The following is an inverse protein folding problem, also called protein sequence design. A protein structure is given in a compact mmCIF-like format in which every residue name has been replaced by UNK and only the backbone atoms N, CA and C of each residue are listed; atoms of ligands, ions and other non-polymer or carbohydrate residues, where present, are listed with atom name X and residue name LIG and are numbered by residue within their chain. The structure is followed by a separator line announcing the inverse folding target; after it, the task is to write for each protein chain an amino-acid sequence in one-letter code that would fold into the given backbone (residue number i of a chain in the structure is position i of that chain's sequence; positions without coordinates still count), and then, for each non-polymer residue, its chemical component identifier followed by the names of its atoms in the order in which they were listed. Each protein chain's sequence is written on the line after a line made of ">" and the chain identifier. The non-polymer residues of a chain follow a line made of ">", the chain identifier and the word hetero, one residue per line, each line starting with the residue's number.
data_IF_372810730712
#
_entry.id   IF_372810730712
#
_cell.length_a   1.000
_cell.length_b   1.000
_cell.length_c   1.000
_cell.angle_alpha   90.00
_cell.angle_beta   90.00
_cell.angle_gamma   90.00
#
_symmetry.space_group_name_H-M   'P 1'
#
loop_
_entity.id
_entity.type
_entity.pdbx_description
1 polymer ?
#
# COMPACT_ATOMS: atom_id res chain seq x y z
N UNK A 1 -35.32 -48.35 -32.35
CA UNK A 1 -34.97 -47.44 -32.20
C UNK A 1 -33.84 -46.69 -30.70
N UNK A 2 -32.17 -46.80 -31.00
CA UNK A 2 -32.33 -46.75 -30.03
C UNK A 2 -31.44 -45.34 -29.93
N UNK A 3 -31.64 -44.71 -29.08
CA UNK A 3 -31.19 -42.97 -28.63
C UNK A 3 -29.71 -43.07 -27.96
N UNK A 4 -28.41 -42.68 -28.88
CA UNK A 4 -27.29 -42.39 -27.92
C UNK A 4 -27.12 -41.22 -27.37
N UNK A 5 -26.96 -40.72 -26.31
CA UNK A 5 -26.77 -39.66 -25.63
C UNK A 5 -25.42 -39.14 -25.31
N UNK A 6 -25.23 -38.49 -26.26
CA UNK A 6 -23.80 -38.11 -25.89
C UNK A 6 -23.30 -36.87 -25.36
N UNK A 7 -22.89 -37.19 -24.04
CA UNK A 7 -22.56 -36.39 -22.81
C UNK A 7 -21.37 -35.51 -23.32
N UNK A 8 -21.22 -34.47 -23.88
CA UNK A 8 -20.24 -33.39 -23.78
C UNK A 8 -19.73 -32.68 -22.77
N UNK A 9 -18.70 -33.37 -22.48
CA UNK A 9 -18.07 -32.44 -21.06
C UNK A 9 -17.15 -31.47 -21.45
N UNK A 10 -18.12 -30.48 -21.02
CA UNK A 10 -17.47 -29.05 -21.04
C UNK A 10 -16.19 -28.94 -20.24
N UNK A 11 -14.85 -29.59 -20.40
CA UNK A 11 -13.99 -29.29 -19.40
C UNK A 11 -13.57 -27.70 -18.93
N UNK A 12 -14.48 -27.47 -17.76
CA UNK A 12 -14.58 -25.86 -17.36
C UNK A 12 -12.53 -26.02 -16.86
N UNK A 13 -11.75 -25.49 -17.48
CA UNK A 13 -10.44 -25.10 -17.44
C UNK A 13 -10.31 -24.01 -16.62
N UNK A 14 -10.21 -24.17 -15.14
CA UNK A 14 -10.24 -22.51 -14.13
C UNK A 14 -8.75 -22.23 -14.44
N UNK A 15 -8.39 -21.27 -15.14
CA UNK A 15 -7.26 -20.59 -15.25
C UNK A 15 -7.76 -19.67 -14.49
N UNK A 16 -6.75 -20.56 -13.11
CA UNK A 16 -6.18 -19.56 -11.61
C UNK A 16 -5.66 -18.42 -12.21
N UNK A 17 -5.53 -17.43 -12.67
CA UNK A 17 -4.84 -16.08 -12.83
C UNK A 17 -4.41 -15.81 -11.20
N UNK A 18 -3.27 -16.05 -10.81
CA UNK A 18 -2.57 -15.76 -9.31
C UNK A 18 -2.53 -14.31 -10.06
N UNK A 19 -3.66 -13.51 -9.37
CA UNK A 19 -3.52 -12.02 -9.43
C UNK A 19 -2.39 -11.41 -8.60
N UNK A 20 -1.68 -10.91 -9.02
CA UNK A 20 -0.74 -10.18 -8.45
C UNK A 20 -1.15 -8.82 -7.38
N UNK A 21 -1.66 -9.11 -6.42
CA UNK A 21 -3.05 -8.28 -6.21
C UNK A 21 -1.41 -7.18 -5.50
N UNK A 22 -1.25 -5.77 -6.07
CA UNK A 22 -1.12 -4.43 -5.94
C UNK A 22 -1.43 -3.23 -4.75
N UNK A 23 -0.62 -2.87 -4.12
CA UNK A 23 -0.85 -1.52 -3.23
C UNK A 23 -0.07 -0.49 -2.91
N UNK A 24 -0.70 0.96 -3.07
CA UNK A 24 0.05 1.68 -2.94
C UNK A 24 0.03 2.28 -4.47
N UNK A 25 1.07 3.40 -4.78
CA UNK A 25 1.78 3.43 -6.35
C UNK A 25 2.54 2.32 -6.87
N UNK A 26 3.29 1.21 -5.71
CA UNK A 26 4.06 0.69 -6.07
C UNK A 26 3.74 -1.20 -6.54
N UNK A 27 2.39 -0.74 -5.86
CA UNK A 27 1.98 -2.46 -5.42
C UNK A 27 1.95 -3.15 -4.44
N UNK A 28 3.01 -2.56 -3.14
CA UNK A 28 2.81 -3.05 -1.92
C UNK A 28 2.02 -2.73 -0.72
N UNK A 29 2.28 -3.38 0.40
CA UNK A 29 1.33 -3.36 1.33
C UNK A 29 1.66 -2.24 2.12
N UNK A 30 2.28 -1.46 1.98
CA UNK A 30 3.09 -0.26 2.76
C UNK A 30 2.00 0.74 2.84
N UNK A 31 1.12 0.96 3.82
CA UNK A 31 -0.06 1.97 3.74
C UNK A 31 0.72 2.98 5.21
N UNK A 32 0.18 4.04 4.73
CA UNK A 32 0.88 5.13 6.06
C UNK A 32 -0.15 5.96 6.42
N UNK A 33 0.30 6.33 8.10
CA UNK A 33 -1.20 7.29 8.84
C UNK A 33 -1.45 8.79 8.32
N UNK A 34 -2.60 8.61 8.56
CA UNK A 34 -3.08 10.18 7.76
C UNK A 34 -2.51 11.55 7.98
N UNK A 35 -1.03 11.58 8.62
CA UNK A 35 -0.93 12.53 9.29
C UNK A 35 0.91 12.79 9.79
N UNK A 36 1.94 12.99 8.87
CA UNK A 36 3.15 12.72 10.08
C UNK A 36 4.21 13.87 9.35
N UNK A 37 4.35 13.22 7.69
CA UNK A 37 4.85 13.99 6.98
C UNK A 37 4.01 15.52 6.26
N UNK A 38 2.90 15.61 7.24
CA UNK A 38 2.92 17.43 6.63
C UNK A 38 3.39 18.15 6.87
N UNK A 39 3.84 18.21 8.04
CA UNK A 39 4.60 18.96 9.12
C UNK A 39 6.15 18.97 9.01
N UNK A 40 6.64 17.75 8.71
CA UNK A 40 8.39 17.40 8.72
C UNK A 40 8.88 16.42 7.42
N UNK A 41 9.47 16.40 6.78
CA UNK A 41 10.00 15.84 5.80
C UNK A 41 10.58 13.87 5.99
N UNK A 42 10.39 13.50 5.53
CA UNK A 42 11.07 11.97 6.17
C UNK A 42 11.61 11.52 4.80
N UNK A 43 12.22 10.24 5.00
CA UNK A 43 12.97 9.33 4.48
C UNK A 43 13.00 7.83 5.65
N UNK A 44 12.42 6.89 4.47
CA UNK A 44 11.88 5.73 4.98
C UNK A 44 12.97 4.55 4.38
N UNK A 45 13.18 3.44 4.85
CA UNK A 45 13.12 1.98 4.50
C UNK A 45 11.79 0.95 4.90
N UNK A 46 11.63 0.23 3.64
CA UNK A 46 9.94 -0.68 3.98
C UNK A 46 10.49 -1.99 3.82
N UNK A 47 10.40 -3.12 4.30
CA UNK A 47 9.97 -4.42 3.88
C UNK A 47 8.20 -4.83 3.83
N UNK A 48 8.46 -5.52 2.47
CA UNK A 48 6.78 -6.33 2.69
C UNK A 48 7.08 -7.75 2.05
N UNK A 49 5.96 -7.99 2.39
CA UNK A 49 5.52 -9.49 2.56
C UNK A 49 4.27 -9.50 2.14
N UNK A 50 3.93 -9.91 0.76
CA UNK A 50 2.69 -10.21 0.01
C UNK A 50 1.98 -11.45 0.05
N UNK A 51 1.04 -11.70 0.46
CA UNK A 51 0.24 -13.01 0.77
C UNK A 51 0.64 -14.03 -0.46
N UNK A 52 0.94 -14.01 -2.00
CA UNK A 52 1.48 -14.52 -3.00
C UNK A 52 2.76 -14.98 -2.53
N UNK A 53 3.76 -14.79 -1.39
CA UNK A 53 4.97 -14.98 -1.17
C UNK A 53 5.80 -13.63 -2.00
N UNK A 54 7.01 -13.84 -1.98
CA UNK A 54 8.21 -13.22 -2.23
C UNK A 54 8.50 -11.50 -0.98
N UNK A 55 9.48 -10.83 -1.13
CA UNK A 55 9.50 -9.86 -0.58
C UNK A 55 10.05 -8.27 -1.44
N UNK A 56 9.43 -7.58 -0.90
CA UNK A 56 9.85 -6.50 -1.96
C UNK A 56 10.88 -5.60 -0.59
N UNK A 57 11.48 -4.50 -1.31
CA UNK A 57 12.31 -3.71 -0.43
C UNK A 57 12.20 -2.13 -1.22
N UNK A 58 11.66 -1.64 -0.05
CA UNK A 58 11.32 -0.01 -0.87
C UNK A 58 12.28 1.34 -0.16
N UNK A 59 12.64 1.63 -0.74
CA UNK A 59 13.20 3.24 -0.24
C UNK A 59 12.10 4.56 -0.82
N UNK A 60 11.70 5.25 0.51
CA UNK A 60 10.80 6.19 0.01
C UNK A 60 11.16 7.60 0.73
N UNK A 61 10.93 8.57 -0.02
CA UNK A 61 11.33 10.23 0.63
C UNK A 61 10.29 10.64 0.60
N UNK A 62 9.58 11.71 1.75
CA UNK A 62 8.34 12.33 1.62
C UNK A 62 8.47 13.64 2.21
N UNK A 63 7.63 14.79 1.23
CA UNK A 63 8.46 15.99 1.62
C UNK A 63 7.01 16.92 2.30
N UNK A 64 7.35 17.46 3.14
CA UNK A 64 6.34 17.97 3.33
C UNK A 64 5.98 19.23 3.22
N UNK A 65 4.68 20.03 3.21
CA UNK A 65 4.26 21.42 3.01
C UNK A 65 3.02 21.62 3.36
N UNK A 66 3.02 21.62 4.62
CA UNK A 66 1.88 21.96 5.53
C UNK A 66 0.82 20.91 5.20
N UNK A 67 -0.36 21.17 4.89
CA UNK A 67 -1.41 20.33 4.77
C UNK A 67 -1.51 19.71 4.00
N UNK A 68 -0.48 19.55 2.84
CA UNK A 68 -0.13 18.71 1.54
C UNK A 68 1.34 17.86 1.75
N UNK A 69 1.97 17.00 1.25
CA UNK A 69 2.71 16.19 1.14
C UNK A 69 2.70 15.34 0.22
N UNK A 70 4.00 15.47 -0.51
CA UNK A 70 4.14 14.62 -1.78
C UNK A 70 5.61 13.64 -1.71
N UNK A 71 4.93 12.18 -2.04
CA UNK A 71 5.62 11.16 -1.44
C UNK A 71 6.78 10.05 -2.72
N UNK A 72 7.82 10.21 -2.56
CA UNK A 72 8.18 9.19 -3.47
C UNK A 72 8.51 7.39 -3.34
N UNK A 73 8.52 6.72 -3.84
CA UNK A 73 9.21 5.42 -3.34
C UNK A 73 9.39 4.37 -4.71
N UNK A 74 10.60 3.48 -4.34
CA UNK A 74 11.73 2.71 -5.07
C UNK A 74 11.69 1.85 -4.61
N UNK A 75 11.92 0.96 -5.12
CA UNK A 75 12.39 -0.63 -4.42
C UNK A 75 12.49 -1.58 -5.91
N UNK A 76 13.07 -2.78 -5.05
CA UNK A 76 12.64 -3.99 -6.40
C UNK A 76 11.85 -5.30 -5.31
N UNK A 77 10.98 -6.01 -5.83
CA UNK A 77 10.20 -6.80 -5.33
C UNK A 77 11.02 -8.37 -5.76
N UNK A 78 11.73 -9.17 -4.79
CA UNK A 78 11.83 -10.50 -5.23
C UNK A 78 10.56 -11.27 -5.62
N UNK A 79 9.90 -11.92 -6.34
CA UNK A 79 8.77 -13.07 -6.50
C UNK A 79 8.75 -14.40 -5.87
N UNK A 80 8.60 -15.49 -6.13
CA UNK A 80 8.56 -16.73 -5.15
C UNK A 80 9.00 -17.39 -6.81
N UNK A 81 10.17 -17.83 -6.83
CA UNK A 81 10.40 -18.63 -7.75
C UNK A 81 11.77 -18.15 -8.73
N UNK A 82 12.66 -18.80 -9.75
CA UNK A 82 13.46 -18.39 -10.35
C UNK A 82 13.52 -17.14 -11.18
N UNK A 83 14.01 -16.18 -10.85
CA UNK A 83 14.44 -15.46 -11.56
C UNK A 83 13.65 -14.06 -11.76
N UNK A 84 13.15 -13.55 -11.09
CA UNK A 84 12.14 -12.43 -11.51
C UNK A 84 12.17 -11.69 -10.54
N UNK A 85 13.24 -10.53 -10.10
CA UNK A 85 13.19 -9.14 -9.92
C UNK A 85 12.13 -8.14 -10.42
N UNK A 86 11.46 -7.76 -9.75
CA UNK A 86 10.29 -6.43 -10.68
C UNK A 86 10.62 -4.99 -9.87
N UNK A 87 10.95 -4.31 -10.61
CA UNK A 87 11.32 -2.97 -9.87
C UNK A 87 10.17 -2.30 -9.76
N UNK A 88 10.08 -1.41 -9.01
CA UNK A 88 8.88 -1.01 -8.03
C UNK A 88 9.22 0.82 -8.19
N UNK A 89 8.86 1.73 -9.01
CA UNK A 89 8.25 3.02 -8.87
C UNK A 89 7.31 3.59 -8.56
N UNK A 90 7.11 4.33 -7.70
CA UNK A 90 5.56 5.42 -7.52
C UNK A 90 6.19 6.52 -6.98
N UNK A 91 5.10 7.44 -7.08
CA UNK A 91 4.93 8.78 -6.27
C UNK A 91 3.16 8.70 -5.40
N UNK A 92 3.29 9.51 -5.06
CA UNK A 92 1.85 9.92 -4.11
C UNK A 92 1.92 11.36 -3.39
N UNK A 93 0.26 11.64 -4.03
CA UNK A 93 0.46 13.14 -2.67
C UNK A 93 -0.75 12.64 -1.95
N UNK A 94 -0.49 13.66 -0.42
CA UNK A 94 -1.61 13.14 0.45
C UNK A 94 -1.94 14.95 0.75
N UNK A 95 -3.22 14.99 0.74
CA UNK A 95 -3.92 16.23 1.49
C UNK A 95 -4.70 16.05 2.98
N UNK A 96 -4.53 16.47 4.03
CA UNK A 96 -5.24 15.96 5.11
C UNK A 96 -6.43 17.13 4.60
N UNK A 97 -7.51 16.48 4.62
CA UNK A 97 -8.98 16.58 4.11
C UNK A 97 -10.14 16.88 5.66
N UNK A 98 -9.05 16.28 6.69
CA UNK A 98 -9.93 15.73 8.07
C UNK A 98 -9.15 16.44 9.55
N UNK A 99 -9.91 16.95 10.35
CA UNK A 99 -8.93 17.37 11.63
C UNK A 99 -9.84 16.74 12.81
N UNK A 100 -9.84 16.25 13.33
CA UNK A 100 -10.31 15.64 14.26
C UNK A 100 -11.29 17.25 15.12
N UNK A 101 -11.95 16.38 15.61
CA UNK A 101 -12.80 17.25 16.46
C UNK A 101 -13.68 16.33 17.91
N UNK A 102 -14.47 16.99 18.64
CA UNK A 102 -15.18 16.03 19.71
C UNK A 102 -16.18 15.56 18.79
N UNK A 103 -16.54 15.56 17.65
CA UNK A 103 -17.59 15.35 17.09
C UNK A 103 -17.41 13.92 15.84
N UNK A 104 -16.07 14.21 15.61
CA UNK A 104 -15.64 13.31 14.70
C UNK A 104 -13.83 12.88 15.00
N UNK A 105 -13.43 11.98 15.83
CA UNK A 105 -12.05 12.00 16.78
C UNK A 105 -11.29 11.37 15.95
N UNK A 106 -11.43 11.37 14.00
CA UNK A 106 -10.13 10.58 13.64
C UNK A 106 -9.39 12.17 12.64
N UNK A 107 -8.91 12.30 12.36
CA UNK A 107 -7.83 12.93 11.21
C UNK A 107 -7.72 11.83 9.85
N UNK A 108 -8.06 12.80 8.68
CA UNK A 108 -7.95 12.33 8.19
C UNK A 108 -6.86 12.15 6.65
N UNK A 109 -6.51 11.82 5.55
CA UNK A 109 -5.79 12.56 4.53
C UNK A 109 -6.32 11.53 3.32
N UNK A 110 -6.34 12.23 2.24
CA UNK A 110 -6.96 11.80 0.65
C UNK A 110 -5.66 11.64 0.23
N UNK A 111 -5.28 10.19 -0.59
CA UNK A 111 -4.54 9.93 -0.74
C UNK A 111 -4.67 9.84 -2.57
N UNK A 112 -4.04 10.33 -3.67
CA UNK A 112 -4.01 9.77 -5.13
C UNK A 112 -2.86 9.92 -5.13
N UNK A 113 -1.80 8.36 -6.19
CA UNK A 113 -0.61 8.09 -6.60
C UNK A 113 -0.66 7.89 -8.26
N UNK A 114 0.53 7.56 -8.34
CA UNK A 114 0.71 6.82 -9.47
C UNK A 114 2.23 6.04 -9.26
N UNK A 115 2.33 4.62 -10.15
CA UNK A 115 3.50 3.99 -10.06
C UNK A 115 3.22 2.65 -11.12
N UNK A 116 4.12 2.18 -10.58
CA UNK A 116 4.13 0.75 -11.01
C UNK A 116 5.03 -0.40 -10.99
N UNK A 117 5.36 -1.33 -11.58
CA UNK A 117 6.01 -2.77 -11.57
C UNK A 117 6.32 -3.18 -12.95
N UNK A 118 7.89 -3.07 -12.95
CA UNK A 118 8.70 -3.16 -14.19
C UNK A 118 9.55 -4.49 -13.98
N UNK A 119 9.31 -5.43 -14.96
CA UNK A 119 10.01 -7.02 -15.40
C UNK A 119 10.22 -6.76 -16.66
N UNK A 120 11.33 -7.40 -17.49
CA UNK A 120 11.35 -7.72 -18.69
C UNK A 120 10.47 -8.13 -19.47
N UNK A 121 10.12 -7.50 -20.33
CA UNK A 121 8.86 -8.09 -21.35
C UNK A 121 6.82 -7.39 -21.02
N UNK A 122 6.86 -6.80 -19.78
CA UNK A 122 5.86 -6.79 -18.98
C UNK A 122 5.67 -5.65 -17.77
N UNK A 123 4.83 -4.18 -18.07
CA UNK A 123 4.74 -3.31 -17.09
C UNK A 123 3.06 -3.16 -16.80
N UNK A 124 3.13 -3.07 -15.47
CA UNK A 124 1.58 -2.55 -14.68
C UNK A 124 1.80 -1.60 -14.66
N UNK A 125 0.80 -0.17 -14.63
CA UNK A 125 0.50 0.97 -14.10
C UNK A 125 -0.23 0.98 -12.95
N UNK A 126 -0.12 1.56 -11.91
CA UNK A 126 -1.26 1.80 -10.95
C UNK A 126 -1.44 2.75 -10.72
N UNK A 127 -2.65 3.34 -10.43
CA UNK A 127 -3.11 4.77 -9.71
C UNK A 127 -4.11 4.16 -8.78
N UNK A 128 -3.36 4.58 -6.86
CA UNK A 128 -4.13 4.61 -5.85
C UNK A 128 -4.79 5.43 -5.42
N UNK A 129 -6.13 5.56 -5.67
CA UNK A 129 -6.97 6.70 -4.66
C UNK A 129 -7.38 6.29 -3.09
N UNK A 130 -7.26 6.75 -2.00
CA UNK A 130 -7.76 6.20 -1.00
C UNK A 130 -7.49 7.36 -0.01
N UNK A 131 -8.51 6.97 1.02
CA UNK A 131 -8.35 7.70 2.41
C UNK A 131 -7.82 7.33 3.99
N UNK A 132 -6.85 7.89 3.78
CA UNK A 132 -6.15 7.22 5.79
C UNK A 132 -6.71 8.07 6.38
N UNK A 133 -7.39 7.08 7.61
CA UNK A 133 -8.06 7.98 8.64
C UNK A 133 -7.15 7.06 9.84
N UNK A 134 -7.17 8.18 10.48
CA UNK A 134 -6.57 7.29 12.00
C UNK A 134 -6.29 9.08 13.18
N UNK A 135 -5.69 8.52 14.47
CA UNK A 135 -5.58 9.30 15.76
C UNK A 135 -4.28 9.03 16.09
N UNK A 136 -3.27 10.00 16.35
CA UNK A 136 -2.61 9.94 17.61
C UNK A 136 -2.83 9.63 18.75
N UNK A 137 -2.15 8.38 19.44
CA UNK A 137 -2.29 8.48 20.98
C UNK A 137 -1.38 8.78 21.70
N UNK A 138 -1.52 9.19 22.97
CA UNK A 138 -0.03 9.71 23.77
C UNK A 138 -0.42 8.81 24.95
N UNK A 139 0.26 7.45 25.60
CA UNK A 139 0.09 7.15 26.32
C UNK A 139 0.72 7.50 27.77
N UNK A 140 -0.53 7.69 28.76
CA UNK A 140 0.52 8.46 30.01
C UNK A 140 1.72 7.90 30.00
N UNK A 141 2.84 8.63 30.93
CA UNK A 141 4.06 8.49 31.29
C UNK A 141 4.88 7.66 29.77
N UNK A 142 4.72 7.48 28.70
CA UNK A 142 5.25 7.17 27.47
C UNK A 142 5.88 8.21 26.53
N UNK A 143 7.37 8.25 26.40
CA UNK A 143 7.76 9.06 25.28
C UNK A 143 7.58 8.42 23.92
N UNK A 144 6.51 7.50 23.75
CA UNK A 144 6.37 6.74 22.55
C UNK A 144 4.78 7.22 22.23
N UNK A 145 4.39 7.48 20.65
CA UNK A 145 3.25 7.98 20.70
C UNK A 145 3.10 7.13 19.51
N UNK A 146 1.53 6.54 19.24
CA UNK A 146 0.84 5.65 18.26
C UNK A 146 -0.01 6.60 17.54
N UNK A 147 0.08 5.73 15.82
CA UNK A 147 -0.47 5.94 15.57
C UNK A 147 -1.45 5.07 14.48
N UNK A 148 -2.41 4.54 15.30
CA UNK A 148 -3.23 3.41 14.72
C UNK A 148 -4.07 4.49 13.68
N UNK A 149 -4.18 3.64 12.37
CA UNK A 149 -4.94 3.76 10.98
C UNK A 149 -5.29 2.80 10.49
N UNK A 150 -6.62 3.15 9.60
CA UNK A 150 -6.85 2.50 8.42
C UNK A 150 -7.43 3.12 7.43
N UNK A 151 -6.95 2.64 6.08
CA UNK A 151 -6.71 2.85 4.87
C UNK A 151 -7.50 2.35 3.85
N UNK A 152 -8.81 2.15 3.52
CA UNK A 152 -9.69 2.18 2.02
C UNK A 152 -8.76 2.31 1.16
N UNK A 153 -8.52 2.27 -0.02
CA UNK A 153 -8.13 2.67 -1.16
C UNK A 153 -8.49 1.33 -2.28
N UNK A 154 -8.64 2.36 -3.65
CA UNK A 154 -9.04 1.55 -4.90
C UNK A 154 -7.85 2.04 -5.91
N UNK A 155 -7.76 0.94 -6.58
CA UNK A 155 -6.22 0.93 -7.51
C UNK A 155 -7.06 0.44 -8.71
N UNK A 156 -6.86 1.72 -9.80
CA UNK A 156 -6.63 1.00 -11.01
C UNK A 156 -5.38 0.90 -11.66
N UNK A 157 -5.45 -0.25 -11.95
CA UNK A 157 -4.37 -0.99 -12.52
C UNK A 157 -4.75 -1.36 -14.08
N UNK A 158 -3.68 -1.19 -14.80
CA UNK A 158 -3.26 -1.21 -16.15
C UNK A 158 -2.13 -2.31 -16.91
N UNK A 159 -2.89 -3.28 -17.05
CA UNK A 159 -1.93 -4.14 -17.94
C UNK A 159 -2.47 -5.07 -19.32
N UNK A 160 -2.32 -4.04 -20.36
CA UNK A 160 -3.09 -4.69 -21.46
C UNK A 160 -4.70 -4.60 -21.42
N UNK A 161 -5.13 -4.75 -20.26
CA UNK A 161 -6.62 -4.23 -19.47
C UNK A 161 -6.93 -2.97 -18.88
N UNK A 162 -7.86 -3.13 -18.17
CA UNK A 162 -8.09 -2.58 -16.84
C UNK A 162 -8.81 -2.86 -15.69
N UNK A 163 -8.61 -2.94 -14.57
CA UNK A 163 -9.18 -3.72 -13.72
C UNK A 163 -9.09 -2.90 -11.82
N UNK A 164 -10.11 -2.55 -11.77
CA UNK A 164 -10.48 -2.17 -10.42
C UNK A 164 -9.97 -2.97 -9.16
N UNK A 165 -9.08 -2.57 -8.08
CA UNK A 165 -8.65 -3.52 -7.12
C UNK A 165 -9.05 -2.42 -6.04
N UNK A 166 -9.98 -3.16 -4.77
CA UNK A 166 -10.20 -2.97 -3.40
C UNK A 166 -9.40 -3.37 -2.17
N UNK A 167 -8.60 -2.30 -1.39
CA UNK A 167 -7.99 -3.11 -0.20
C UNK A 167 -8.12 -2.36 0.89
N UNK A 168 -7.86 -2.81 2.08
CA UNK A 168 -8.45 -2.08 3.49
C UNK A 168 -7.00 -2.11 4.08
N UNK A 169 -6.30 -0.90 4.10
CA UNK A 169 -4.73 -1.20 4.72
C UNK A 169 -5.63 -0.95 6.10
N UNK A 170 -4.69 -1.43 7.23
CA UNK A 170 -4.66 -1.53 8.57
C UNK A 170 -2.79 -1.33 8.87
N UNK A 171 -3.01 -0.31 10.02
CA UNK A 171 -1.36 0.02 10.26
C UNK A 171 -1.21 0.88 11.70
N UNK A 172 -0.08 0.78 12.33
CA UNK A 172 0.50 1.98 12.91
C UNK A 172 2.02 2.57 12.76
N UNK A 173 1.93 3.80 12.79
CA UNK A 173 3.43 4.33 13.50
C UNK A 173 3.24 4.66 14.60
N UNK A 174 4.88 4.05 14.70
CA UNK A 174 5.19 4.00 16.38
C UNK A 174 6.53 5.27 16.39
N UNK A 175 6.04 6.59 16.99
CA UNK A 175 7.17 7.47 17.33
C UNK A 175 7.63 7.32 18.60
N UNK A 176 9.07 6.41 17.96
CA UNK A 176 9.93 6.23 19.00
C UNK A 176 10.81 7.03 19.52
N UNK A 177 11.37 8.49 18.66
CA UNK A 177 12.00 9.35 19.28
C UNK A 177 11.66 10.72 18.30
N UNK A 178 11.85 11.70 18.36
CA UNK A 178 11.98 12.79 17.62
C UNK A 178 12.18 13.16 16.34
N UNK A 179 13.12 11.74 15.95
CA UNK A 179 13.52 11.70 14.40
C UNK A 179 13.51 10.64 13.50
N UNK A 180 12.57 9.26 15.00
CA UNK A 180 12.72 8.06 14.18
C UNK A 180 11.61 7.47 14.59
N UNK A 181 10.78 7.11 13.41
CA UNK A 181 9.30 6.13 13.71
C UNK A 181 9.58 4.50 13.42
N UNK A 182 8.89 3.98 13.82
CA UNK A 182 8.64 2.22 13.30
C UNK A 182 7.53 2.22 12.56
N UNK A 183 7.24 1.38 11.48
CA UNK A 183 6.10 1.44 10.79
C UNK A 183 5.20 -0.13 10.82
N UNK A 184 4.24 -0.15 10.91
CA UNK A 184 3.79 -1.89 10.57
C UNK A 184 2.27 -1.71 9.74
N UNK A 185 2.15 -2.20 9.02
CA UNK A 185 0.90 -2.07 7.94
C UNK A 185 0.39 -3.56 7.67
N UNK A 186 -0.68 -3.57 7.24
CA UNK A 186 -1.59 -4.62 6.73
C UNK A 186 -2.26 -4.20 5.53
N UNK A 187 -2.61 -5.09 4.78
CA UNK A 187 -3.58 -5.11 3.40
C UNK A 187 -4.38 -6.37 3.80
N UNK A 188 -5.70 -5.93 3.37
CA UNK A 188 -7.25 -7.08 3.63
C UNK A 188 -7.79 -7.02 1.95
N UNK A 189 -7.87 -7.67 1.40
CA UNK A 189 -8.98 -7.71 0.47
C UNK A 189 -8.21 -7.91 -0.57
N UNK A 190 -7.76 -7.16 -2.15
CA UNK A 190 -6.97 -7.85 -3.77
C UNK A 190 -5.70 -7.56 -3.37
N UNK A 191 -5.49 -6.42 -2.00
CA UNK A 191 -4.37 -6.52 -1.95
C UNK A 191 -3.62 -6.70 -0.48
N UNK A 192 -3.21 -8.34 -0.50
CA UNK A 192 -2.99 -8.90 0.76
C UNK A 192 -1.25 -9.42 0.82
N UNK A 193 -1.26 -8.75 2.16
CA UNK A 193 0.32 -9.45 2.84
C UNK A 193 0.83 -8.60 4.23
N UNK A 194 1.52 -8.43 4.39
CA UNK A 194 2.21 -6.75 5.92
C UNK A 194 3.35 -6.56 5.45
N UNK A 195 3.47 -5.25 6.03
CA UNK A 195 4.55 -4.38 5.69
C UNK A 195 5.34 -3.53 7.26
N UNK A 196 7.02 -3.96 7.26
CA UNK A 196 7.47 -2.88 7.69
C UNK A 196 8.40 -2.01 7.91
N UNK A 197 8.56 -0.75 8.61
CA UNK A 197 9.43 0.31 8.08
C UNK A 197 10.19 0.76 9.37
N UNK A 198 10.84 1.53 8.86
CA UNK A 198 12.02 2.48 9.24
C UNK A 198 11.89 4.00 8.89
N UNK A 199 11.30 4.69 9.35
CA UNK A 199 11.15 6.32 9.21
C UNK A 199 12.22 7.25 10.08
N UNK A 200 12.91 8.16 8.57
CA UNK A 200 13.76 9.33 9.86
C UNK A 200 13.17 10.69 9.69
N UNK A 201 12.19 10.83 10.47
CA UNK A 201 11.97 12.47 10.10
C UNK A 201 12.81 13.75 10.54
N UNK A 202 12.97 14.60 9.47
CA UNK A 202 14.06 15.55 9.34
C UNK A 202 13.21 17.02 9.30
#
# INVERSE_FOLDING_TARGET
>A
MRRTFAIIGAGLTVLTFVRHAAAQATGTTTFNAPYRAFTRSEFGVLLSFPNGGGTAFEGAYRMANGKFDIGFKGGLFDTPGPGNTILLIGAEARERVLTHSLDFPLDGALIVGVGGQFVSGSSELIVPVGLSLGRRVEPEQSSISIVPYVQPTLFLTVDGGSDVLFSLGLGADFRLSRVFDARISAGLGDVEGVSIGAVWVH
#
